data_IF_973260471487
#
_entry.id   IF_973260471487
#
_cell.length_a   1.000
_cell.length_b   1.000
_cell.length_c   1.000
_cell.angle_alpha   90.00
_cell.angle_beta   90.00
_cell.angle_gamma   90.00
#
_symmetry.space_group_name_H-M   'P 1'
#
loop_
_entity.id
_entity.type
_entity.pdbx_description
1 polymer ?
#
# COMPACT_ATOMS: atom_id res chain seq x y z
N UNK A 1 11.53 16.63 -8.46
CA UNK A 1 10.18 16.40 -9.08
C UNK A 1 9.33 16.77 -8.95
N UNK A 2 8.96 18.36 -9.26
CA UNK A 2 8.00 19.49 -8.44
C UNK A 2 6.37 19.18 -8.83
N UNK A 3 5.63 19.29 -7.79
CA UNK A 3 4.26 19.22 -8.48
C UNK A 3 3.81 20.48 -8.90
N UNK A 4 2.82 20.14 -10.00
CA UNK A 4 2.37 21.61 -10.52
C UNK A 4 1.26 22.19 -9.00
N UNK A 5 0.50 23.77 -9.25
CA UNK A 5 -0.58 23.71 -8.27
C UNK A 5 -1.40 23.05 -8.13
N UNK A 6 -2.24 22.58 -9.25
CA UNK A 6 -2.97 21.98 -9.84
C UNK A 6 -2.80 20.82 -9.37
N UNK A 7 -1.96 19.67 -9.51
CA UNK A 7 -1.60 18.48 -8.74
C UNK A 7 -1.91 18.30 -7.19
N UNK A 8 -1.13 19.57 -6.41
CA UNK A 8 -1.15 19.81 -4.71
C UNK A 8 -2.69 19.74 -4.63
N UNK A 9 -3.34 20.84 -5.33
CA UNK A 9 -5.10 20.86 -4.95
C UNK A 9 -5.59 19.44 -4.94
N UNK A 10 -5.01 18.67 -6.19
CA UNK A 10 -5.82 17.48 -6.59
C UNK A 10 -5.47 16.75 -5.04
N UNK A 11 -4.43 16.55 -4.50
CA UNK A 11 -4.45 15.72 -3.74
C UNK A 11 -4.92 15.82 -2.52
N UNK A 12 -5.00 17.34 -2.08
CA UNK A 12 -5.53 17.52 -1.09
C UNK A 12 -7.32 17.48 -1.59
N UNK A 13 -8.02 17.74 -2.18
CA UNK A 13 -9.60 17.73 -2.66
C UNK A 13 -9.73 16.14 -3.16
N UNK A 14 -8.93 15.56 -3.68
CA UNK A 14 -9.45 14.18 -3.70
C UNK A 14 -9.04 12.98 -3.38
N UNK A 15 -7.48 12.65 -2.24
CA UNK A 15 -6.99 12.55 -1.47
C UNK A 15 -5.67 12.19 -2.33
N UNK A 16 -5.74 11.71 -3.58
CA UNK A 16 -4.63 11.18 -4.14
C UNK A 16 -4.34 12.09 -5.83
N UNK A 17 -3.26 11.77 -6.20
CA UNK A 17 -2.96 12.01 -7.52
C UNK A 17 -1.82 11.10 -8.24
N UNK A 18 -2.38 10.99 -9.37
CA UNK A 18 -0.92 9.93 -10.31
C UNK A 18 -0.16 11.01 -10.90
N UNK A 19 1.18 10.53 -10.63
CA UNK A 19 2.31 10.61 -11.77
C UNK A 19 3.03 9.12 -12.37
N UNK A 20 2.55 10.48 -13.63
CA UNK A 20 2.95 8.98 -14.75
C UNK A 20 4.59 8.95 -15.07
N UNK A 21 5.03 8.32 -15.70
CA UNK A 21 6.82 8.08 -15.97
C UNK A 21 7.65 8.56 -14.91
N UNK A 22 7.38 8.32 -13.61
CA UNK A 22 8.39 8.93 -12.59
C UNK A 22 9.39 7.70 -12.77
N UNK A 23 9.09 6.25 -12.71
CA UNK A 23 10.72 5.61 -13.51
C UNK A 23 10.41 5.48 -14.54
N UNK A 24 11.85 5.08 -15.18
CA UNK A 24 12.30 5.60 -16.43
C UNK A 24 12.19 3.48 -16.53
N UNK A 25 12.54 3.24 -18.19
CA UNK A 25 12.56 1.54 -18.27
C UNK A 25 13.67 1.09 -17.79
N UNK A 26 14.94 2.06 -17.42
CA UNK A 26 15.90 1.31 -17.28
C UNK A 26 16.09 1.30 -15.55
N UNK A 27 15.73 2.29 -14.45
CA UNK A 27 15.10 1.83 -12.98
C UNK A 27 14.27 1.27 -12.81
N UNK A 28 13.08 0.72 -13.64
CA UNK A 28 11.93 0.01 -13.88
C UNK A 28 12.46 -1.83 -13.49
N UNK A 29 13.71 -1.87 -14.88
CA UNK A 29 14.07 -3.24 -15.12
C UNK A 29 15.14 -3.16 -13.61
N UNK A 30 15.42 -2.55 -13.61
CA UNK A 30 16.47 -2.67 -12.40
C UNK A 30 15.66 -3.02 -10.98
N UNK A 31 14.66 -2.37 -10.83
CA UNK A 31 13.62 -2.84 -9.81
C UNK A 31 13.16 -4.11 -9.51
N UNK A 32 13.08 -4.90 -10.95
CA UNK A 32 12.19 -6.22 -11.27
C UNK A 32 13.15 -7.18 -11.72
N UNK A 33 14.85 -6.82 -11.86
CA UNK A 33 15.49 -7.83 -11.28
C UNK A 33 16.03 -8.03 -9.73
N UNK A 34 16.12 -7.01 -9.10
CA UNK A 34 16.51 -6.83 -7.73
C UNK A 34 14.73 -7.54 -7.05
N UNK A 35 14.06 -7.64 -7.00
CA UNK A 35 12.60 -8.32 -6.73
C UNK A 35 12.62 -9.48 -6.95
N UNK A 36 12.82 -9.66 -8.23
CA UNK A 36 13.51 -10.94 -8.24
C UNK A 36 14.28 -11.94 -7.32
N UNK A 37 16.05 -11.24 -7.62
CA UNK A 37 16.29 -11.46 -6.42
C UNK A 37 16.11 -12.17 -5.12
N UNK A 38 15.58 -10.91 -4.16
CA UNK A 38 15.15 -10.86 -3.32
C UNK A 38 13.68 -12.02 -3.22
N UNK A 39 13.36 -12.04 -3.94
CA UNK A 39 11.89 -13.10 -4.22
C UNK A 39 12.23 -14.32 -4.09
N UNK A 40 13.42 -14.48 -4.63
CA UNK A 40 13.95 -15.84 -5.07
C UNK A 40 15.41 -16.66 -4.22
N UNK A 41 15.22 -15.85 -2.95
CA UNK A 41 16.17 -16.05 -1.88
C UNK A 41 17.84 -15.95 -2.34
N UNK A 42 17.78 -15.11 -3.57
CA UNK A 42 18.93 -14.70 -3.80
C UNK A 42 20.46 -14.21 -3.01
N UNK A 43 19.61 -13.03 -2.25
CA UNK A 43 20.21 -12.20 -1.30
C UNK A 43 20.17 -12.56 -0.03
N UNK A 44 21.17 -12.91 0.47
CA UNK A 44 21.62 -14.12 1.82
C UNK A 44 20.89 -13.28 2.81
N UNK A 45 21.06 -12.37 3.36
CA UNK A 45 20.81 -11.07 4.47
C UNK A 45 19.47 -10.49 4.62
N UNK A 46 18.17 -11.46 3.55
CA UNK A 46 17.13 -10.64 3.18
C UNK A 46 16.52 -11.62 3.98
N UNK A 47 15.73 -11.36 5.20
CA UNK A 47 15.08 -12.41 6.07
C UNK A 47 13.89 -12.86 5.18
N UNK A 48 13.95 -14.68 5.64
CA UNK A 48 13.00 -15.14 4.82
C UNK A 48 11.78 -14.80 5.41
N UNK A 49 11.32 -14.53 7.05
CA UNK A 49 10.17 -14.07 6.56
C UNK A 49 9.14 -12.70 6.25
N UNK A 50 10.35 -11.97 5.38
CA UNK A 50 10.12 -11.20 4.65
C UNK A 50 9.07 -11.22 3.04
N UNK A 51 9.30 -12.85 2.75
CA UNK A 51 9.01 -12.77 1.74
C UNK A 51 7.67 -13.83 2.33
N UNK A 52 6.43 -13.33 1.43
CA UNK A 52 5.10 -14.16 1.60
C UNK A 52 5.12 -14.59 0.29
N UNK A 53 4.17 -15.75 0.48
CA UNK A 53 3.71 -16.76 -0.60
C UNK A 53 2.10 -16.85 -0.52
N UNK A 54 1.34 -16.97 -1.74
CA UNK A 54 0.20 -17.38 -1.51
C UNK A 54 0.01 -18.89 -1.76
N UNK A 55 -0.57 -19.63 -0.83
CA UNK A 55 -0.50 -20.87 -0.97
C UNK A 55 -1.68 -21.20 -1.83
N UNK A 56 -1.13 -22.41 -2.53
CA UNK A 56 -1.81 -22.85 -4.02
C UNK A 56 -3.07 -23.48 -3.61
N UNK A 57 -4.47 -23.40 -4.49
CA UNK A 57 -5.82 -23.68 -4.10
C UNK A 57 -6.51 -22.87 -2.60
N UNK A 58 -5.94 -22.55 -1.41
CA UNK A 58 -6.63 -21.61 -0.88
C UNK A 58 -6.64 -20.04 -2.11
N UNK A 59 -8.01 -19.72 -2.24
CA UNK A 59 -8.54 -18.32 -2.45
C UNK A 59 -8.25 -17.61 -1.12
N UNK A 60 -7.59 -16.53 -0.95
CA UNK A 60 -7.94 -15.41 -0.21
C UNK A 60 -9.16 -15.62 0.57
N UNK A 61 -9.30 -16.41 1.80
CA UNK A 61 -10.38 -16.12 2.65
C UNK A 61 -10.90 -14.67 2.55
N UNK A 62 -12.43 -14.91 1.59
CA UNK A 62 -13.11 -13.65 2.31
C UNK A 62 -13.20 -13.84 3.63
N UNK A 63 -12.27 -12.77 4.61
CA UNK A 63 -13.12 -13.35 5.92
C UNK A 63 -14.32 -12.87 5.71
N UNK A 64 -15.42 -14.05 5.89
CA UNK A 64 -16.76 -14.34 6.15
C UNK A 64 -16.93 -12.69 6.73
N UNK A 65 -18.40 -12.11 6.32
CA UNK A 65 -18.85 -11.10 7.35
C UNK A 65 -19.15 -11.43 8.64
N UNK A 66 -18.44 -11.28 9.75
CA UNK A 66 -18.72 -11.49 10.72
C UNK A 66 -20.15 -11.53 10.98
N UNK A 67 -20.95 -12.01 11.44
CA UNK A 67 -23.05 -11.82 11.46
C UNK A 67 -22.84 -10.88 12.87
N UNK A 68 -22.89 -9.25 11.95
CA UNK A 68 -23.52 -8.66 13.28
C UNK A 68 -24.67 -9.05 14.44
N UNK A 69 -24.59 -8.91 15.22
CA UNK A 69 -25.58 -9.77 16.15
C UNK A 69 -27.43 -8.99 15.81
N UNK A 70 -28.81 -9.67 16.25
CA UNK A 70 -29.67 -9.58 15.45
C UNK A 70 -30.44 -8.52 15.60
N UNK A 71 -29.94 -7.09 15.82
CA UNK A 71 -30.23 -6.22 16.09
C UNK A 71 -30.28 -4.83 15.17
N UNK A 72 -29.50 -5.56 13.61
CA UNK A 72 -29.30 -4.25 12.70
C UNK A 72 -29.75 -5.11 11.21
N UNK A 73 -30.70 -5.05 11.11
CA UNK A 73 -30.78 -5.58 9.55
C UNK A 73 -30.97 -4.03 8.97
N UNK A 74 -29.68 -3.71 7.98
CA UNK A 74 -30.01 -3.24 7.10
C UNK A 74 -28.54 -3.27 5.67
N UNK A 75 -29.17 -4.11 4.53
CA UNK A 75 -28.58 -3.89 3.34
C UNK A 75 -27.09 -2.89 3.16
N UNK A 76 -26.40 -3.70 2.27
CA UNK A 76 -25.19 -3.66 2.29
C UNK A 76 -23.81 -3.45 2.36
N UNK A 77 -23.97 -5.18 2.82
CA UNK A 77 -21.98 -5.74 3.29
C UNK A 77 -21.02 -5.39 2.56
N UNK A 78 -21.22 -4.35 1.09
CA UNK A 78 -20.52 -4.41 -0.29
C UNK A 78 -18.64 -3.70 0.28
N UNK A 79 -18.07 -4.26 1.06
CA UNK A 79 -16.83 -3.88 1.67
C UNK A 79 -15.92 -4.23 0.30
N UNK A 80 -15.99 -5.02 -0.83
CA UNK A 80 -15.21 -5.19 -2.14
C UNK A 80 -16.13 -4.25 -3.39
N UNK A 81 -15.50 -3.77 -4.31
CA UNK A 81 -15.48 -3.35 -5.22
C UNK A 81 -16.76 -4.53 -6.44
N UNK A 82 -17.84 -3.60 -6.62
CA UNK A 82 -18.48 -4.12 -7.67
C UNK A 82 -18.43 -4.78 -8.66
N UNK A 83 -18.79 -5.50 -8.77
CA UNK A 83 -18.51 -6.71 -10.15
C UNK A 83 -17.63 -8.14 -9.97
N UNK A 84 -17.80 -9.11 -8.95
CA UNK A 84 -17.18 -10.11 -8.54
C UNK A 84 -17.21 -11.22 -9.77
N UNK A 85 -16.14 -10.95 -10.70
CA UNK A 85 -15.61 -11.89 -11.30
C UNK A 85 -15.53 -13.05 -10.72
N UNK A 86 -16.02 -14.37 -10.60
CA UNK A 86 -16.13 -15.24 -9.77
C UNK A 86 -14.51 -15.87 -11.08
N UNK A 87 -13.29 -16.32 -10.17
CA UNK A 87 -12.48 -16.54 -10.27
C UNK A 87 -11.98 -17.77 -10.45
N UNK A 88 -11.67 -18.67 -11.56
CA UNK A 88 -11.84 -19.99 -11.26
C UNK A 88 -11.97 -21.19 -10.40
N UNK A 89 -12.16 -21.89 -9.59
CA UNK A 89 -11.20 -22.52 -8.31
C UNK A 89 -9.93 -23.43 -8.70
N UNK A 90 -10.18 -24.04 -9.94
CA UNK A 90 -9.02 -24.99 -10.65
C UNK A 90 -7.67 -23.52 -11.27
N UNK A 91 -7.37 -23.09 -10.36
CA UNK A 91 -6.18 -22.50 -10.54
C UNK A 91 -4.90 -23.59 -11.02
N UNK A 92 -4.25 -23.49 -12.59
CA UNK A 92 -3.50 -24.15 -13.13
C UNK A 92 -1.94 -23.40 -11.91
N UNK A 93 -1.06 -24.52 -11.39
CA UNK A 93 0.07 -24.41 -10.33
C UNK A 93 1.10 -23.08 -11.34
N UNK A 94 1.14 -22.03 -10.82
CA UNK A 94 2.12 -21.30 -11.01
C UNK A 94 3.34 -21.98 -11.91
N UNK A 95 3.76 -21.94 -12.76
CA UNK A 95 4.91 -22.22 -13.61
C UNK A 95 6.57 -21.17 -13.66
N UNK A 96 5.83 -20.34 -13.18
CA UNK A 96 6.70 -19.14 -12.82
C UNK A 96 7.27 -18.88 -10.87
N UNK A 97 8.17 -19.74 -10.28
CA UNK A 97 8.13 -18.97 -9.08
C UNK A 97 7.57 -17.87 -8.74
N UNK A 98 7.85 -17.01 -9.20
CA UNK A 98 7.24 -15.48 -8.74
C UNK A 98 5.94 -15.42 -8.51
N UNK A 99 5.52 -16.04 -9.35
CA UNK A 99 3.63 -15.84 -8.92
C UNK A 99 3.10 -16.44 -7.90
N UNK A 100 4.30 -17.46 -7.10
CA UNK A 100 3.65 -17.82 -5.95
C UNK A 100 3.96 -16.85 -5.06
N UNK A 101 4.62 -15.78 -5.38
CA UNK A 101 4.81 -14.67 -3.95
C UNK A 101 3.98 -13.54 -4.01
N UNK A 102 3.40 -13.32 -2.66
CA UNK A 102 2.50 -12.37 -2.03
C UNK A 102 2.92 -11.30 -1.86
N UNK A 103 3.91 -10.94 -1.32
CA UNK A 103 4.74 -9.90 -0.14
C UNK A 103 6.05 -9.93 -0.16
N UNK A 104 6.87 -8.72 -0.03
CA UNK A 104 8.04 -8.57 -0.27
C UNK A 104 8.01 -7.42 1.13
N UNK A 105 8.71 -7.53 2.64
CA UNK A 105 8.52 -6.95 3.29
C UNK A 105 9.64 -6.09 3.27
N UNK A 106 9.56 -4.49 3.70
CA UNK A 106 10.85 -4.08 4.20
C UNK A 106 11.91 -4.12 3.02
N UNK A 107 12.14 -4.12 1.93
CA UNK A 107 13.16 -4.68 1.11
C UNK A 107 14.10 -3.10 0.50
N UNK A 108 13.19 -2.02 1.05
CA UNK A 108 14.32 -0.66 1.78
C UNK A 108 15.42 -0.69 2.58
N UNK A 109 15.01 -1.62 3.14
CA UNK A 109 15.80 -1.88 4.66
C UNK A 109 16.87 -2.68 4.03
N UNK A 110 16.23 -3.78 3.89
CA UNK A 110 17.68 -5.06 3.98
C UNK A 110 18.40 -4.64 2.39
N UNK A 111 17.84 -4.30 1.49
CA UNK A 111 18.72 -4.30 -0.09
C UNK A 111 18.78 -2.51 -0.31
N UNK A 112 20.41 -1.96 -0.84
CA UNK A 112 20.62 -1.27 -1.54
C UNK A 112 19.78 -0.24 -2.38
N UNK A 113 19.49 -1.18 -3.21
CA UNK A 113 18.53 -0.56 -4.78
C UNK A 113 17.18 0.08 -4.15
N UNK A 114 16.71 -0.93 -3.37
CA UNK A 114 15.43 -0.35 -2.82
C UNK A 114 15.23 0.91 -1.72
N UNK A 115 16.58 0.66 -1.38
CA UNK A 115 16.70 1.82 -0.22
C UNK A 115 17.45 3.01 -1.12
N UNK A 116 18.34 3.19 -2.12
CA UNK A 116 18.77 4.44 -3.23
C UNK A 116 16.85 4.96 -3.39
N UNK A 117 16.19 4.10 -4.08
CA UNK A 117 14.88 4.48 -4.61
C UNK A 117 13.83 4.98 -3.54
N UNK A 118 13.71 4.91 -2.44
CA UNK A 118 12.66 5.79 -1.35
C UNK A 118 13.56 6.55 -1.05
N UNK A 119 14.67 6.86 -1.34
CA UNK A 119 15.77 8.69 -0.85
C UNK A 119 15.32 9.19 -2.35
N UNK A 120 14.97 8.77 -3.01
CA UNK A 120 15.29 9.05 -4.57
C UNK A 120 14.92 10.96 -5.00
N UNK A 121 15.37 12.10 -5.42
CA UNK A 121 14.67 13.02 -5.54
C UNK A 121 13.48 13.37 -6.54
N UNK A 122 12.97 11.92 -7.19
CA UNK A 122 12.01 11.94 -7.84
C UNK A 122 11.06 11.54 -6.70
N UNK A 123 10.98 10.70 -5.62
CA UNK A 123 10.27 10.54 -5.50
C UNK A 123 10.05 11.43 -3.92
N UNK A 124 11.09 11.89 -2.73
CA UNK A 124 11.01 12.38 -1.95
C UNK A 124 10.46 14.15 -2.09
N UNK A 125 11.38 14.59 -3.25
CA UNK A 125 10.55 15.46 -3.36
C UNK A 125 9.11 16.35 -3.84
N UNK A 126 8.53 15.10 -3.66
CA UNK A 126 7.15 15.15 -4.40
C UNK A 126 6.61 14.88 -3.28
N UNK A 127 7.11 14.07 -1.85
CA UNK A 127 6.35 13.86 -0.66
C UNK A 127 6.85 15.08 0.01
N UNK A 128 8.11 15.93 -0.22
CA UNK A 128 8.03 16.98 0.99
C UNK A 128 6.73 18.03 0.37
N UNK A 129 6.53 18.10 -1.04
CA UNK A 129 5.48 19.30 -1.45
C UNK A 129 4.35 18.61 -0.74
N UNK A 130 3.84 17.97 -0.45
CA UNK A 130 2.82 17.39 0.06
C UNK A 130 2.16 17.37 1.50
N UNK A 131 3.66 16.98 2.42
CA UNK A 131 3.66 16.76 3.36
C UNK A 131 4.82 17.71 4.46
N UNK A 132 5.45 18.51 3.64
CA UNK A 132 6.54 19.28 4.08
C UNK A 132 8.04 18.98 4.35
N UNK A 133 8.84 19.52 4.84
CA UNK A 133 10.53 18.94 4.45
C UNK A 133 10.67 17.87 5.69
N UNK A 134 10.46 17.48 6.76
CA UNK A 134 10.45 16.84 7.68
C UNK A 134 10.23 15.62 7.68
N UNK A 135 11.08 14.60 7.17
CA UNK A 135 10.35 12.85 6.68
C UNK A 135 11.34 11.81 6.87
N UNK A 136 10.45 10.93 7.67
CA UNK A 136 10.55 9.51 7.61
C UNK A 136 10.03 8.52 6.87
N UNK A 137 10.84 7.87 6.70
CA UNK A 137 9.93 6.02 5.74
C UNK A 137 9.45 5.47 7.27
N UNK A 138 8.40 5.07 7.04
CA UNK A 138 7.60 4.19 7.96
C UNK A 138 7.58 2.51 7.69
N UNK A 139 7.65 2.43 6.62
CA UNK A 139 7.02 1.18 5.69
C UNK A 139 7.15 1.14 4.78
N UNK A 140 7.86 -0.04 3.79
CA UNK A 140 7.70 -0.83 2.61
C UNK A 140 7.29 -1.63 1.65
N UNK A 141 6.52 -1.94 1.18
CA UNK A 141 6.09 -3.49 0.79
C UNK A 141 5.47 -3.66 -0.69
N UNK A 142 6.59 -4.84 -1.24
CA UNK A 142 5.88 -4.73 -2.46
C UNK A 142 4.76 -5.71 -2.55
N UNK A 143 3.95 -5.55 -3.05
CA UNK A 143 2.25 -6.26 -3.31
C UNK A 143 2.34 -6.96 -5.31
N UNK A 144 2.31 -8.45 -4.47
CA UNK A 144 2.64 -9.10 -5.86
C UNK A 144 0.70 -9.62 -6.10
N UNK A 145 0.22 -9.52 -7.06
CA UNK A 145 -1.32 -9.43 -7.17
C UNK A 145 -1.05 -10.84 -7.83
N UNK A 146 -1.23 -12.45 -7.79
CA UNK A 146 -1.12 -13.41 -8.78
C UNK A 146 -1.88 -13.62 -9.62
N UNK A 147 -1.81 -13.84 -10.62
CA UNK A 147 -2.94 -14.65 -11.12
C UNK A 147 -4.50 -14.80 -11.18
N UNK A 148 -5.33 -14.48 -11.45
CA UNK A 148 -6.73 -15.31 -10.67
C UNK A 148 -7.06 -14.87 -9.21
N UNK A 149 -6.48 -13.92 -9.12
CA UNK A 149 -6.63 -13.29 -7.60
C UNK A 149 -7.98 -12.54 -7.16
N UNK A 150 -8.78 -12.81 -6.17
CA UNK A 150 -9.37 -12.28 -5.44
C UNK A 150 -9.21 -10.48 -5.78
N UNK A 151 -10.30 -9.63 -5.24
CA UNK A 151 -9.92 -8.30 -5.17
C UNK A 151 -9.77 -8.16 -3.67
N UNK A 152 -8.67 -6.95 -3.02
CA UNK A 152 -8.84 -6.70 -1.64
C UNK A 152 -9.92 -5.85 -1.45
N UNK A 153 -10.51 -5.63 -0.42
CA UNK A 153 -11.56 -4.79 0.18
C UNK A 153 -11.11 -3.51 0.51
N UNK A 154 -12.18 -1.88 0.59
CA UNK A 154 -12.37 -1.05 0.64
C UNK A 154 -11.26 -1.17 1.95
N UNK A 155 -10.25 0.05 1.83
CA UNK A 155 -9.42 0.40 3.55
C UNK A 155 -8.68 1.97 3.37
N UNK A 156 -8.55 2.17 4.61
CA UNK A 156 -7.56 3.14 4.46
C UNK A 156 -5.92 3.01 5.31
N UNK A 157 -4.91 3.19 4.80
CA UNK A 157 -4.03 2.75 4.95
C UNK A 157 -3.74 3.18 6.58
N UNK A 158 -3.81 3.91 7.28
CA UNK A 158 -3.74 4.38 8.87
C UNK A 158 -5.07 3.28 10.08
N UNK A 159 -5.76 2.39 8.99
CA UNK A 159 -6.54 1.67 9.63
C UNK A 159 -5.26 0.57 10.07
N UNK A 160 -4.13 0.42 9.77
CA UNK A 160 -3.10 -0.25 9.85
C UNK A 160 -2.09 0.15 10.93
N UNK A 161 -2.18 1.54 11.14
CA UNK A 161 -1.28 2.22 11.77
C UNK A 161 -1.72 3.23 12.75
N UNK A 162 -2.93 3.36 13.29
CA UNK A 162 -3.36 3.83 13.90
C UNK A 162 -3.24 4.72 15.09
N UNK A 163 -1.15 3.96 15.27
CA UNK A 163 -0.38 4.47 16.47
C UNK A 163 -0.17 5.68 16.03
N UNK A 164 0.07 6.44 14.93
CA UNK A 164 0.31 7.37 14.74
C UNK A 164 -0.36 9.04 14.75
N UNK A 165 0.34 10.07 15.91
CA UNK A 165 -0.88 11.07 16.12
C UNK A 165 -0.51 12.37 14.91
N UNK A 166 -0.41 12.84 14.11
CA UNK A 166 -1.46 12.72 13.05
C UNK A 166 -1.75 11.61 12.35
N UNK A 167 -2.84 10.74 11.98
CA UNK A 167 -2.91 10.29 10.78
C UNK A 167 -2.60 10.73 8.96
N UNK A 168 -1.44 11.76 9.45
CA UNK A 168 -1.19 11.87 7.71
C UNK A 168 -0.02 11.64 7.43
N UNK A 169 -0.25 10.22 6.52
CA UNK A 169 0.95 9.44 6.07
C UNK A 169 0.58 9.49 4.18
N UNK A 170 1.23 9.91 3.65
CA UNK A 170 1.55 9.76 2.20
C UNK A 170 2.37 8.33 1.59
N UNK A 171 1.61 7.74 0.97
CA UNK A 171 2.34 6.70 0.65
C UNK A 171 2.19 6.78 -0.94
N UNK A 172 3.51 6.33 -1.45
CA UNK A 172 4.04 6.32 -3.09
C UNK A 172 3.92 4.95 -3.25
N UNK A 173 2.96 4.80 -4.24
CA UNK A 173 2.75 3.51 -4.84
C UNK A 173 3.16 3.22 -6.58
N UNK A 174 4.28 2.94 -6.31
CA UNK A 174 4.89 2.41 -7.61
C UNK A 174 4.35 1.05 -8.46
N UNK A 175 4.23 1.59 -9.66
CA UNK A 175 4.00 0.06 -10.44
C UNK A 175 4.82 -0.78 -10.85
N UNK A 176 5.20 -1.60 -10.60
CA UNK A 176 6.25 -2.57 -11.31
C UNK A 176 6.03 -3.22 -12.26
N UNK A 177 4.44 -3.95 -12.50
CA UNK A 177 3.93 -4.16 -13.97
C UNK A 177 2.33 -3.09 -14.29
N UNK A 178 2.13 -3.53 -15.43
CA UNK A 178 0.93 -2.53 -15.72
C UNK A 178 -0.36 -2.83 -15.11
N UNK A 179 -0.70 -1.84 -14.54
CA UNK A 179 -2.12 -1.90 -13.84
C UNK A 179 -2.95 -1.82 -15.19
N UNK A 180 -4.27 -2.48 -15.03
CA UNK A 180 -5.36 -2.52 -15.38
C UNK A 180 -6.79 -2.74 -14.90
N UNK A 181 -7.88 -2.55 -15.28
CA UNK A 181 -9.14 -2.93 -14.88
C UNK A 181 -9.23 -4.39 -14.45
N UNK A 182 -8.74 -5.26 -15.20
CA UNK A 182 -8.74 -6.66 -15.71
C UNK A 182 -7.30 -7.12 -14.58
N UNK A 183 -6.46 -6.65 -14.44
CA UNK A 183 -5.20 -7.49 -13.60
C UNK A 183 -5.56 -6.63 -12.57
N UNK A 184 -6.70 -5.68 -11.78
CA UNK A 184 -7.01 -5.43 -10.62
C UNK A 184 -6.37 -4.14 -9.97
N UNK A 185 -6.21 -3.20 -10.87
CA UNK A 185 -5.49 -2.10 -10.71
C UNK A 185 -6.46 -1.55 -9.08
N UNK A 186 -5.81 -0.26 -8.93
CA UNK A 186 -6.21 0.60 -7.71
C UNK A 186 -7.24 0.90 -8.00
N UNK A 187 -8.54 1.23 -7.29
CA UNK A 187 -9.65 2.30 -7.02
C UNK A 187 -9.93 3.25 -5.69
N UNK A 188 -10.08 4.22 -6.07
CA UNK A 188 -10.03 5.41 -5.00
C UNK A 188 -12.20 6.02 -4.95
N UNK A 189 -11.81 6.19 -3.60
CA UNK A 189 -13.05 7.05 -3.63
C UNK A 189 -12.75 8.91 -3.43
N UNK A 190 -12.60 9.74 -4.03
CA UNK A 190 -12.05 10.68 -4.34
C UNK A 190 -12.70 11.50 -2.57
N UNK A 191 -11.59 12.26 -2.11
CA UNK A 191 -12.08 13.18 -0.70
C UNK A 191 -12.68 12.47 0.47
N UNK A 192 -12.31 10.92 0.61
CA UNK A 192 -12.76 9.94 1.46
C UNK A 192 -11.82 10.16 2.50
N UNK A 193 -10.76 10.70 2.22
CA UNK A 193 -9.78 11.28 3.40
C UNK A 193 -10.23 12.28 4.50
N UNK A 194 -11.34 12.94 3.99
CA UNK A 194 -12.00 13.86 4.83
C UNK A 194 -12.93 13.29 5.50
N UNK A 195 -12.93 12.18 5.42
CA UNK A 195 -13.82 11.22 6.70
C UNK A 195 -13.07 10.84 7.98
N UNK A 196 -12.23 11.56 7.98
CA UNK A 196 -11.09 10.90 9.12
C UNK A 196 -10.98 9.93 9.25
N UNK A 197 -10.70 8.60 10.01
CA UNK A 197 -10.16 7.29 10.51
C UNK A 197 -11.59 6.49 10.35
N UNK A 198 -11.64 5.40 9.63
CA UNK A 198 -12.73 4.83 9.63
C UNK A 198 -12.66 3.34 10.14
N UNK A 199 -13.26 2.95 10.86
CA UNK A 199 -12.38 2.03 11.67
C UNK A 199 -13.51 0.63 10.83
N UNK A 200 -12.87 -0.21 10.58
CA UNK A 200 -13.24 -1.73 10.23
C UNK A 200 -14.65 -2.26 10.48
N UNK A 201 -15.12 -1.88 11.64
CA UNK A 201 -16.85 -2.21 11.83
C UNK A 201 -17.24 -1.29 11.46
N UNK A 202 -17.42 0.08 11.14
CA UNK A 202 -17.51 0.96 10.76
C UNK A 202 -17.77 1.26 8.96
N UNK A 203 -16.69 0.38 8.25
CA UNK A 203 -16.49 0.70 6.74
C UNK A 203 -18.15 0.17 6.38
N UNK A 204 -18.46 -0.50 6.56
CA UNK A 204 -19.75 -0.91 5.91
C UNK A 204 -21.31 -0.22 5.97
N UNK A 205 -21.19 0.72 6.95
CA UNK A 205 -21.48 2.03 7.31
C UNK A 205 -21.61 2.87 6.11
N UNK A 206 -20.29 3.16 6.08
CA UNK A 206 -20.14 4.25 5.43
C UNK A 206 -19.92 4.06 3.75
N UNK A 207 -19.95 2.73 3.48
CA UNK A 207 -19.93 2.36 1.67
C UNK A 207 -21.00 2.50 1.39
N UNK A 208 -22.05 3.43 1.10
CA UNK A 208 -22.91 3.47 0.73
C UNK A 208 -23.35 3.77 -0.39
N UNK A 209 -24.63 3.51 -1.10
CA UNK A 209 -24.38 3.58 -3.07
C UNK A 209 -24.19 4.55 -3.40
N UNK A 210 -24.33 5.90 -2.83
CA UNK A 210 -23.46 7.28 -3.05
C UNK A 210 -22.02 7.45 -2.61
N UNK A 211 -21.50 6.64 -2.26
CA UNK A 211 -20.08 7.00 -1.85
C UNK A 211 -19.37 5.92 -2.73
N UNK A 212 -19.85 4.64 -2.94
CA UNK A 212 -19.50 3.98 -4.10
C UNK A 212 -19.85 4.05 -5.39
N UNK A 213 -20.80 4.81 -5.48
CA UNK A 213 -20.75 5.83 -6.83
C UNK A 213 -19.90 6.62 -7.59
N UNK A 214 -19.22 7.28 -6.69
CA UNK A 214 -17.71 8.24 -6.90
C UNK A 214 -16.52 7.81 -6.93
N UNK A 215 -16.26 5.61 -6.95
CA UNK A 215 -15.18 5.43 -7.23
C UNK A 215 -14.49 5.54 -8.60
N UNK A 216 -13.27 5.47 -8.20
CA UNK A 216 -12.70 5.94 -9.42
C UNK A 216 -11.62 4.70 -9.84
N UNK A 217 -11.80 3.80 -11.02
CA UNK A 217 -10.26 2.84 -11.33
C UNK A 217 -9.31 3.72 -11.59
N UNK A 218 -8.10 3.57 -11.15
CA UNK A 218 -7.00 3.75 -11.64
C UNK A 218 -5.65 3.10 -12.15
N UNK A 219 -6.64 2.66 -13.74
CA UNK A 219 -5.14 2.40 -14.37
C UNK A 219 -3.98 2.70 -14.75
N UNK A 220 -2.95 1.76 -14.66
CA UNK A 220 -1.40 2.95 -14.78
C UNK A 220 -0.55 1.84 -15.57
N UNK A 221 0.54 2.71 -16.32
CA UNK A 221 1.54 1.95 -16.91
C UNK A 221 2.72 1.49 -15.87
N UNK A 222 3.32 0.78 -16.03
CA UNK A 222 4.39 -0.06 -15.22
C UNK A 222 5.84 1.57 -15.74
N UNK A 223 5.93 1.79 -14.08
CA UNK A 223 6.62 2.78 -14.07
C UNK A 223 6.34 4.71 -13.36
N UNK A 224 4.78 4.14 -13.49
CA UNK A 224 4.08 4.67 -13.17
C UNK A 224 3.96 5.14 -11.50
N UNK A 225 3.56 6.01 -11.05
CA UNK A 225 2.71 5.60 -9.60
C UNK A 225 1.77 6.74 -9.14
N UNK A 226 1.23 6.22 -7.87
CA UNK A 226 0.07 6.93 -7.47
C UNK A 226 0.58 7.47 -6.02
N UNK A 227 0.24 8.85 -5.85
CA UNK A 227 0.50 9.28 -4.24
C UNK A 227 -0.72 9.76 -3.77
N UNK A 228 -0.75 8.93 -2.38
CA UNK A 228 -2.23 9.01 -1.85
C UNK A 228 -2.08 9.22 0.07
N UNK A 229 -2.84 10.13 0.23
CA UNK A 229 -3.03 10.10 1.76
C UNK A 229 -3.65 8.70 2.30
N UNK A 230 -3.03 8.52 3.38
CA UNK A 230 -3.30 7.19 4.44
C UNK A 230 -4.42 7.32 4.60
N UNK A 231 -5.52 8.29 4.73
CA UNK A 231 -7.08 8.41 4.78
C UNK A 231 -7.64 8.02 3.67
N UNK A 232 -7.28 8.31 2.46
CA UNK A 232 -7.88 8.07 1.17
C UNK A 232 -8.46 6.45 1.31
N UNK A 233 -9.62 6.11 1.30
CA UNK A 233 -10.32 4.60 0.97
C UNK A 233 -9.93 4.61 -0.48
N UNK A 234 -9.53 3.46 -0.49
CA UNK A 234 -9.50 2.73 -1.40
C UNK A 234 -9.40 0.99 -1.62
N UNK A 235 -9.61 0.67 -2.67
CA UNK A 235 -9.56 -1.05 -2.88
C UNK A 235 -8.70 -1.36 -4.42
N UNK A 236 -8.45 -2.96 -4.16
CA UNK A 236 -7.92 -2.90 -5.67
C UNK A 236 -8.99 -3.81 -6.20
N UNK A 237 -9.55 -4.21 -7.48
CA UNK A 237 -9.81 -4.99 -8.32
C UNK A 237 -9.42 -6.62 -8.30
N UNK A 238 -10.36 -7.45 -8.71
CA UNK A 238 -9.86 -8.77 -8.89
C UNK A 238 -8.77 -8.89 -9.88
N UNK A 239 -7.59 -9.63 -10.11
CA UNK A 239 -6.68 -10.15 -11.73
C UNK A 239 -7.65 -11.06 -11.67
N UNK A 240 -8.02 -10.74 -13.17
CA UNK A 240 -8.58 -12.14 -13.66
C UNK A 240 -7.69 -12.59 -14.92
N UNK A 241 -6.54 -12.17 -15.38
CA UNK A 241 -5.64 -12.50 -16.08
C UNK A 241 -4.30 -13.63 -15.50
N UNK A 242 -3.88 -13.76 -16.55
CA UNK A 242 -2.47 -15.11 -16.19
C UNK A 242 -1.64 -14.89 -15.54
N UNK A 243 -1.46 -13.36 -15.11
CA UNK A 243 -0.22 -12.80 -15.33
C UNK A 243 -0.26 -12.28 -14.21
N UNK A 244 0.72 -12.16 -12.80
CA UNK A 244 1.18 -11.21 -11.92
C UNK A 244 0.81 -9.20 -11.95
N UNK A 245 0.63 -9.30 -11.31
CA UNK A 245 1.14 -7.56 -11.15
C UNK A 245 1.57 -7.09 -9.78
N UNK A 246 2.45 -6.49 -10.00
CA UNK A 246 3.22 -6.11 -8.55
C UNK A 246 3.20 -4.34 -8.83
N UNK A 247 2.98 -4.09 -7.29
CA UNK A 247 3.30 -2.57 -6.73
C UNK A 247 3.70 -2.66 -5.80
N UNK A 248 4.93 -1.50 -5.87
CA UNK A 248 5.63 -1.17 -4.63
C UNK A 248 4.84 -0.24 -3.54
N UNK A 249 4.51 0.14 -2.76
CA UNK A 249 3.89 0.84 -2.06
C UNK A 249 5.23 0.92 -0.87
N UNK A 250 5.41 2.54 -1.00
CA UNK A 250 6.33 3.37 0.52
C UNK A 250 5.62 4.25 1.10
N UNK A 251 5.84 4.08 2.31
CA UNK A 251 5.12 4.57 3.20
C UNK A 251 5.48 5.88 3.97
N UNK A 252 5.42 7.29 3.61
CA UNK A 252 6.12 8.34 4.90
C UNK A 252 5.48 8.81 5.47
N UNK A 253 6.06 9.68 6.80
CA UNK A 253 5.67 10.23 7.69
C UNK A 253 6.45 11.44 7.98
N UNK A 254 5.59 12.58 8.78
CA UNK A 254 5.96 13.92 9.03
C UNK A 254 7.12 13.03 10.47
N UNK A 255 8.48 13.62 10.61
CA UNK A 255 8.99 13.30 11.52
C UNK A 255 8.60 13.93 13.00
N UNK A 256 7.61 14.96 12.61
CA UNK A 256 6.64 15.78 13.85
C UNK A 256 5.64 15.10 14.29
N UNK A 257 5.47 13.43 13.46
CA UNK A 257 4.04 13.09 13.91
C UNK A 257 4.84 12.13 15.28
N UNK A 258 3.67 11.95 16.21
CA UNK A 258 3.87 10.98 17.40
C UNK A 258 3.45 9.64 17.39
N UNK A 259 4.30 8.80 17.96
CA UNK A 259 4.15 7.30 18.13
C UNK A 259 2.97 7.09 19.24
N UNK A 260 2.12 7.01 19.22
CA UNK A 260 1.05 6.82 20.37
C UNK A 260 0.65 5.52 21.06
N UNK A 261 1.31 4.08 20.39
CA UNK A 261 1.32 2.80 20.36
C UNK A 261 1.20 2.72 21.71
N UNK A 262 0.80 1.41 21.58
CA UNK A 262 0.89 0.44 22.97
C UNK A 262 2.20 -0.29 22.55
N UNK A 263 2.23 -0.75 24.34
CA UNK A 263 3.64 -1.70 24.06
C UNK A 263 3.53 -3.02 23.39
N UNK A 264 2.15 -3.67 23.45
CA UNK A 264 1.79 -4.83 22.28
C UNK A 264 2.31 -4.54 21.00
N UNK A 265 1.81 -3.10 20.16
CA UNK A 265 1.92 -2.81 18.82
C UNK A 265 3.72 -2.31 19.19
N UNK A 266 4.16 -2.04 19.90
CA UNK A 266 5.52 -1.71 19.79
C UNK A 266 6.05 -3.12 19.69
N UNK A 267 6.37 -4.04 19.98
CA UNK A 267 6.72 -5.49 20.35
C UNK A 267 6.31 -5.78 18.42
N UNK A 268 5.11 -5.78 18.32
CA UNK A 268 4.61 -6.21 16.97
C UNK A 268 5.51 -5.65 15.91
N UNK A 269 5.52 -4.97 16.26
CA UNK A 269 6.42 -3.72 14.47
C UNK A 269 7.77 -4.05 14.97
N UNK A 270 8.53 -4.02 15.84
CA UNK A 270 9.75 -5.01 16.29
C UNK A 270 10.03 -6.12 15.57
N UNK A 271 8.98 -7.47 15.90
CA UNK A 271 8.90 -8.66 15.09
C UNK A 271 8.69 -8.63 13.77
N UNK A 272 7.81 -7.59 13.04
CA UNK A 272 8.01 -7.34 11.50
C UNK A 272 9.05 -6.81 10.88
N UNK A 273 10.06 -6.19 11.70
CA UNK A 273 10.95 -5.41 11.35
C UNK A 273 10.97 -3.93 10.81
N UNK A 274 9.84 -3.35 11.48
CA UNK A 274 9.10 -1.95 10.99
C UNK A 274 9.99 -1.13 11.90
N UNK A 275 10.33 -1.50 13.03
CA UNK A 275 11.37 -0.56 13.92
C UNK A 275 12.87 -0.92 13.52
N UNK A 276 13.53 -0.18 12.89
CA UNK A 276 15.03 0.10 12.22
C UNK A 276 15.86 0.02 14.18
N UNK A 277 15.21 0.67 14.92
CA UNK A 277 16.12 0.86 16.23
C UNK A 277 15.21 0.10 17.09
N UNK A 278 15.94 0.37 18.38
CA UNK A 278 15.48 0.11 19.82
C UNK A 278 13.92 0.45 20.13
N UNK A 279 13.74 1.83 19.72
CA UNK A 279 12.81 3.03 20.39
C UNK A 279 12.03 3.12 19.38
N UNK A 280 10.88 3.05 18.99
CA UNK A 280 9.48 3.08 18.21
C UNK A 280 10.21 5.16 17.75
N UNK A 281 10.42 6.07 18.60
CA UNK A 281 9.98 7.23 18.56
C UNK A 281 11.29 7.52 17.75
N UNK A 282 12.47 6.57 17.55
CA UNK A 282 13.82 7.23 16.65
C UNK A 282 13.73 5.73 16.15
N UNK A 283 13.52 4.90 15.63
CA UNK A 283 13.28 3.70 15.13
C UNK A 283 13.13 4.07 13.40
N UNK A 284 12.75 4.76 12.53
CA UNK A 284 12.11 5.15 11.50
C UNK A 284 13.77 5.73 10.81
N UNK A 285 13.82 5.71 9.84
CA UNK A 285 14.88 6.01 8.96
C UNK A 285 14.58 7.25 8.83
N UNK A 286 15.69 8.41 8.81
CA UNK A 286 15.01 9.87 8.65
C UNK A 286 15.57 10.14 7.10
N UNK A 287 14.98 10.24 6.32
CA UNK A 287 15.13 10.87 5.01
C UNK A 287 15.21 12.22 4.61
N UNK A 288 14.77 13.02 4.81
CA UNK A 288 14.68 14.53 4.26
C UNK A 288 14.51 15.01 6.43
N UNK A 289 15.23 16.28 6.04
CA UNK A 289 14.42 17.50 7.09
C UNK A 289 15.37 17.12 8.44
N UNK A 290 14.72 17.63 9.41
CA UNK A 290 15.38 17.16 10.94
C UNK A 290 14.12 16.26 11.99
N UNK A 291 14.69 15.86 13.10
CA UNK A 291 14.21 15.26 13.65
C UNK A 291 13.69 16.33 15.36
N UNK A 292 12.38 15.85 15.43
CA UNK A 292 11.54 16.57 16.97
C UNK A 292 11.78 15.23 18.12
N UNK A 293 12.25 15.96 19.28
CA UNK A 293 12.07 15.20 20.56
C UNK A 293 10.64 14.81 20.77
N UNK A 294 10.45 13.11 20.92
CA UNK A 294 9.28 12.76 21.28
C UNK A 294 8.26 12.10 20.47
N UNK A 295 8.92 12.40 19.00
CA UNK A 295 8.46 12.25 17.49
C UNK A 295 8.58 11.39 17.02
N UNK A 296 8.42 10.84 16.04
CA UNK A 296 8.98 9.43 15.36
C UNK A 296 10.43 9.89 14.81
#
# INVERSE_FOLDING_TARGET
MTLTKEQKNQFFQDGYIVVKELLTTEELATLRNHYADLALGRVPDYPEGNVSHHTPGTAQAAEPPTPHGSRHDRRGTQVYPKGEVTVPEDRTPAEDPLDTVSHLNLPSYHHSVFNAFVRSPKIVDIIESLMGPDIKLYYDQVFAKPPYAKANRYHQDSIFWAFFASNFQVTCQILLDDATVENGCVRFIPGSHHFGLVNWDHLPYMLTEDVLAQEIAVPLKAGDATFHHSLALHCSGPNTTPYRRRGWSIHYVSSDTRYIGTPEETERLKQRGCLVGPEPINGWPLIRGREFPGCV
#
